data_IF_470166602040
#
_entry.id   IF_470166602040
#
_cell.length_a   1.000
_cell.length_b   1.000
_cell.length_c   1.000
_cell.angle_alpha   90.00
_cell.angle_beta   90.00
_cell.angle_gamma   90.00
#
_symmetry.space_group_name_H-M   'P 1'
#
loop_
_entity.id
_entity.type
_entity.pdbx_description
1 polymer ?
#
# COMPACT_ATOMS: atom_id res chain seq x y z
N UNK A 1 -10.86 4.72 -1.04
CA UNK A 1 -11.31 3.07 -0.69
C UNK A 1 -10.29 2.91 0.03
N UNK A 2 -9.82 1.72 1.54
CA UNK A 2 -8.56 1.28 1.43
C UNK A 2 -9.10 -0.05 1.48
N UNK A 3 -8.37 -0.90 1.15
CA UNK A 3 -8.33 -2.08 1.44
C UNK A 3 -6.96 -3.00 1.87
N UNK A 4 -6.98 -3.79 2.99
CA UNK A 4 -5.97 -4.12 3.87
C UNK A 4 -6.03 -6.05 3.66
N UNK A 5 -4.54 -6.02 3.17
CA UNK A 5 -4.34 -7.90 3.12
C UNK A 5 -3.81 -7.99 4.20
N UNK A 6 -3.55 -8.82 5.38
CA UNK A 6 -3.02 -8.80 6.19
C UNK A 6 -3.38 -10.44 7.01
N UNK A 7 -2.11 -10.99 7.18
CA UNK A 7 -1.39 -12.42 7.45
C UNK A 7 -0.01 -12.61 7.83
N UNK A 8 0.26 -13.71 8.35
CA UNK A 8 1.83 -13.93 9.06
C UNK A 8 2.52 -14.70 7.29
N UNK A 9 3.18 -14.36 7.16
CA UNK A 9 4.36 -14.68 6.21
C UNK A 9 3.81 -16.36 5.31
N UNK A 10 3.63 -16.59 3.89
CA UNK A 10 3.16 -17.63 3.63
C UNK A 10 1.71 -18.13 3.34
N UNK A 11 0.66 -17.00 3.72
CA UNK A 11 -0.75 -16.85 3.70
C UNK A 11 -1.40 -16.77 2.37
N UNK A 12 -0.66 -16.93 1.54
CA UNK A 12 -1.03 -16.43 -0.14
C UNK A 12 -1.13 -15.22 -0.70
N UNK A 13 -0.70 -14.15 0.45
CA UNK A 13 -0.96 -12.43 -0.25
C UNK A 13 -0.20 -11.99 -0.91
N UNK A 14 0.69 -12.83 -1.25
CA UNK A 14 1.43 -11.90 -2.41
C UNK A 14 1.04 -12.01 -3.92
N UNK A 15 0.43 -13.33 -3.63
CA UNK A 15 -0.12 -13.69 -5.57
C UNK A 15 -1.45 -12.69 -5.42
N UNK A 16 -1.94 -12.77 -4.59
CA UNK A 16 -3.58 -12.03 -4.30
C UNK A 16 -2.81 -10.29 -4.56
N UNK A 17 -2.21 -9.90 -3.84
CA UNK A 17 -1.54 -8.79 -4.13
C UNK A 17 -1.49 -8.51 -5.36
N UNK A 18 -0.27 -9.19 -6.25
CA UNK A 18 0.21 -9.13 -7.53
C UNK A 18 -0.99 -8.69 -8.48
N UNK A 19 -2.08 -9.77 -8.51
CA UNK A 19 -2.75 -9.97 -8.90
C UNK A 19 -4.04 -9.08 -9.02
N UNK A 20 -4.51 -8.33 -8.14
CA UNK A 20 -4.65 -6.86 -7.96
C UNK A 20 -4.36 -5.96 -8.51
N UNK A 21 -3.23 -6.24 -8.46
CA UNK A 21 -1.95 -4.54 -8.91
C UNK A 21 -2.86 -4.81 -10.85
N UNK A 22 -2.51 -6.21 -11.06
CA UNK A 22 -2.51 -6.35 -12.50
C UNK A 22 -3.82 -6.02 -12.84
N UNK A 23 -4.92 -6.36 -11.75
CA UNK A 23 -6.20 -6.14 -12.43
C UNK A 23 -6.47 -4.68 -12.56
N UNK A 24 -5.91 -3.94 -11.87
CA UNK A 24 -6.01 -2.56 -11.28
C UNK A 24 -5.83 -1.97 -12.76
N UNK A 25 -4.98 -2.34 -13.57
CA UNK A 25 -4.61 -1.68 -14.85
C UNK A 25 -5.87 -1.75 -15.92
N UNK A 26 -6.70 -2.83 -15.72
CA UNK A 26 -7.88 -2.78 -16.80
C UNK A 26 -9.02 -2.45 -16.16
N UNK A 27 -8.98 -2.13 -14.65
CA UNK A 27 -9.98 -1.57 -14.47
C UNK A 27 -10.07 0.26 -13.93
N UNK A 28 -8.15 0.75 -13.59
CA UNK A 28 -8.87 2.32 -12.88
C UNK A 28 -8.44 3.03 -14.57
N UNK A 29 -9.17 4.24 -14.36
CA UNK A 29 -9.06 5.19 -15.19
C UNK A 29 -7.07 5.95 -15.25
N UNK A 30 -6.99 5.99 -14.37
CA UNK A 30 -5.92 6.65 -13.93
C UNK A 30 -4.67 6.03 -13.76
N UNK A 31 -3.66 6.24 -13.04
CA UNK A 31 -2.28 5.65 -12.73
C UNK A 31 -2.30 4.83 -11.85
N UNK A 32 -1.21 4.10 -12.25
CA UNK A 32 -1.30 2.82 -10.71
C UNK A 32 -0.64 3.04 -10.45
N UNK A 33 0.12 3.09 -9.09
CA UNK A 33 1.71 2.87 -8.37
C UNK A 33 1.74 1.94 -7.55
N UNK A 34 2.93 1.16 -7.27
CA UNK A 34 3.11 -0.02 -6.14
C UNK A 34 4.07 0.86 -5.87
N UNK A 35 4.06 0.73 -4.71
CA UNK A 35 5.41 0.77 -3.41
C UNK A 35 5.60 0.13 -3.04
N UNK A 36 7.11 -0.42 -2.86
CA UNK A 36 7.68 -1.79 -2.48
C UNK A 36 9.00 -1.12 -1.57
N UNK A 37 9.53 -2.28 -0.74
CA UNK A 37 10.75 -1.86 -0.49
C UNK A 37 11.57 -2.13 -1.45
N UNK A 38 12.16 -2.69 -2.64
CA UNK A 38 13.11 -3.15 -3.20
C UNK A 38 12.69 -3.79 -4.40
N UNK A 39 13.45 -4.70 -5.47
CA UNK A 39 12.66 -4.79 -6.67
C UNK A 39 12.02 -6.51 -6.75
N UNK A 40 11.63 -6.96 -5.71
CA UNK A 40 10.95 -8.37 -5.18
C UNK A 40 10.13 -8.80 -6.36
N UNK A 41 9.22 -7.57 -7.18
CA UNK A 41 8.01 -8.03 -7.66
C UNK A 41 7.90 -7.47 -9.29
N UNK A 42 9.28 -6.90 -9.61
CA UNK A 42 9.71 -6.12 -10.72
C UNK A 42 9.60 -7.36 -12.19
N UNK A 43 9.07 -8.39 -12.13
CA UNK A 43 9.44 -9.39 -13.06
C UNK A 43 7.34 -9.52 -13.09
N UNK A 44 6.56 -9.35 -12.11
CA UNK A 44 5.27 -10.45 -11.83
C UNK A 44 4.72 -9.11 -12.04
N UNK A 45 4.67 -7.99 -11.89
CA UNK A 45 3.88 -6.70 -12.08
C UNK A 45 4.29 -6.14 -13.52
N UNK A 46 3.17 -5.80 -14.10
CA UNK A 46 3.00 -5.19 -15.32
C UNK A 46 4.04 -3.94 -15.42
N UNK A 47 5.08 -3.77 -16.46
CA UNK A 47 5.70 -2.41 -16.62
C UNK A 47 4.81 -1.32 -16.62
N UNK A 48 3.19 -1.58 -16.82
CA UNK A 48 2.74 -0.19 -16.98
C UNK A 48 2.52 0.64 -15.78
N UNK A 49 2.53 -0.28 -14.86
CA UNK A 49 2.58 0.14 -13.17
C UNK A 49 3.72 1.27 -12.63
N UNK A 50 3.45 2.43 -12.16
CA UNK A 50 4.72 2.59 -11.52
C UNK A 50 5.17 1.95 -10.29
N UNK A 51 6.30 1.44 -10.60
CA UNK A 51 7.20 1.24 -9.62
C UNK A 51 7.73 2.26 -8.75
N UNK A 52 7.51 2.42 -7.24
CA UNK A 52 8.03 2.88 -6.15
C UNK A 52 9.08 2.23 -5.54
N UNK A 53 10.36 2.68 -5.32
CA UNK A 53 11.09 1.58 -3.91
C UNK A 53 11.64 2.61 -3.02
N UNK A 54 10.89 2.57 -1.66
CA UNK A 54 11.21 3.08 -0.66
C UNK A 54 12.41 3.03 -0.37
N UNK A 55 13.44 1.88 -0.28
CA UNK A 55 14.92 2.25 -0.08
C UNK A 55 15.85 3.38 -0.78
N UNK A 56 15.14 3.45 -1.89
CA UNK A 56 15.92 4.67 -2.87
C UNK A 56 15.71 5.97 -2.13
N UNK A 57 14.66 6.36 -1.23
CA UNK A 57 14.24 7.74 -0.69
C UNK A 57 14.23 7.49 0.87
N UNK A 58 14.96 6.02 1.31
CA UNK A 58 15.36 6.19 2.93
C UNK A 58 13.74 6.47 3.53
N UNK A 59 13.09 6.19 3.53
CA UNK A 59 11.90 6.18 4.08
C UNK A 59 11.50 4.95 5.15
N UNK A 60 11.27 5.21 6.64
CA UNK A 60 11.84 4.63 7.72
C UNK A 60 10.47 4.74 8.36
N UNK A 61 9.87 5.75 8.79
CA UNK A 61 8.83 6.32 9.63
C UNK A 61 7.77 5.86 9.01
N UNK A 62 6.70 5.31 10.42
CA UNK A 62 5.30 5.92 9.76
C UNK A 62 4.86 7.18 9.04
N UNK A 63 5.65 8.06 9.45
CA UNK A 63 5.50 9.95 9.40
C UNK A 63 6.20 10.31 8.47
N UNK A 64 7.14 9.39 8.26
CA UNK A 64 8.19 9.84 6.91
C UNK A 64 7.08 9.34 5.34
N UNK A 65 6.44 8.02 5.47
CA UNK A 65 5.63 7.36 4.74
C UNK A 65 4.65 8.30 4.06
N UNK A 66 4.02 8.72 5.23
CA UNK A 66 2.62 9.15 5.36
C UNK A 66 3.07 10.52 4.78
N UNK A 67 4.27 11.67 4.69
CA UNK A 67 4.62 12.44 3.91
C UNK A 67 4.59 12.16 2.48
N UNK A 68 5.34 11.15 2.36
CA UNK A 68 6.25 10.29 1.01
C UNK A 68 4.59 10.27 0.33
N UNK A 69 3.76 9.43 0.40
CA UNK A 69 2.42 9.11 -0.24
C UNK A 69 1.85 10.56 -0.52
N UNK A 70 1.88 11.42 0.66
CA UNK A 70 1.00 12.85 0.46
C UNK A 70 1.85 13.16 -0.91
N UNK A 71 3.43 13.53 -1.25
CA UNK A 71 4.02 13.85 -1.87
C UNK A 71 4.09 13.40 -3.41
N UNK A 72 3.45 12.54 -3.25
CA UNK A 72 3.31 11.48 -4.62
C UNK A 72 1.87 12.00 -5.14
N UNK A 73 1.19 12.14 -4.58
CA UNK A 73 -0.50 12.75 -5.09
C UNK A 73 -0.24 14.05 -5.03
N UNK A 74 0.24 14.78 -4.19
CA UNK A 74 0.22 16.39 -4.48
C UNK A 74 1.10 16.75 -6.37
N UNK A 75 1.69 15.66 -6.75
CA UNK A 75 2.57 16.29 -7.74
C UNK A 75 1.54 15.38 -9.17
N UNK A 76 0.77 14.24 -8.85
CA UNK A 76 0.31 13.54 -9.71
C UNK A 76 -1.49 13.64 -9.43
N UNK A 77 -1.96 14.36 -9.58
CA UNK A 77 -3.85 14.15 -9.58
C UNK A 77 -3.96 13.17 -10.91
N UNK A 78 -3.35 12.10 -11.43
CA UNK A 78 -4.00 11.16 -12.18
C UNK A 78 -3.47 10.01 -11.74
N UNK A 79 -3.20 10.04 -10.12
CA UNK A 79 -2.99 8.61 -10.01
C UNK A 79 -4.48 8.44 -9.02
N UNK A 80 -4.83 7.08 -9.65
CA UNK A 80 -6.25 6.61 -8.56
C UNK A 80 -6.14 5.26 -7.81
N UNK A 81 -4.46 4.69 -7.97
CA UNK A 81 -4.83 3.21 -6.77
C UNK A 81 -3.53 3.88 -6.80
N UNK A 82 -3.13 3.65 -5.21
CA UNK A 82 -1.45 3.21 -4.65
C UNK A 82 -1.95 1.55 -4.36
N UNK A 83 -0.63 0.71 -4.59
CA UNK A 83 -0.25 0.12 -3.47
C UNK A 83 0.91 -0.41 -2.86
N UNK A 84 0.41 -0.91 -1.82
CA UNK A 84 1.59 -0.91 -0.93
C UNK A 84 1.59 -2.44 -0.40
N UNK A 85 2.88 -3.02 -0.80
CA UNK A 85 3.92 -4.11 -0.13
C UNK A 85 4.43 -4.04 0.93
N UNK A 86 3.86 -5.35 1.64
CA UNK A 86 4.79 -4.99 3.02
C UNK A 86 5.27 -3.96 3.88
N UNK A 87 4.19 -3.04 4.42
CA UNK A 87 4.20 -1.73 5.15
C UNK A 87 5.42 -2.28 6.10
N UNK A 88 5.43 -2.84 6.79
CA UNK A 88 6.22 -3.27 7.85
C UNK A 88 7.72 -3.57 7.52
N UNK A 89 8.05 -4.43 6.17
CA UNK A 89 9.19 -3.86 5.28
C UNK A 89 9.69 -2.85 4.34
N UNK A 90 8.49 -1.73 4.17
CA UNK A 90 8.84 -0.92 2.84
C UNK A 90 9.14 0.73 4.26
N UNK A 91 8.72 0.38 6.03
CA UNK A 91 9.63 1.11 6.86
C UNK A 91 9.84 0.35 7.83
N UNK A 92 10.30 1.15 8.62
CA UNK A 92 10.60 0.39 9.84
C UNK A 92 9.87 0.53 11.11
N UNK A 93 8.53 0.30 10.95
CA UNK A 93 7.42 0.69 11.50
C UNK A 93 6.73 -0.80 12.13
N UNK A 94 6.17 -0.62 13.04
CA UNK A 94 5.56 -1.39 13.78
C UNK A 94 3.62 -1.50 13.25
N UNK A 95 3.03 -2.71 13.42
CA UNK A 95 2.03 -2.75 12.77
C UNK A 95 0.66 -1.60 13.82
N UNK A 96 0.89 -1.26 15.00
CA UNK A 96 0.51 -0.18 15.86
C UNK A 96 0.64 0.86 15.32
N UNK A 97 1.88 1.17 15.34
CA UNK A 97 2.61 2.49 14.46
C UNK A 97 1.84 3.13 13.37
N UNK A 98 1.49 1.90 12.17
CA UNK A 98 0.88 2.03 11.07
C UNK A 98 -0.57 2.54 11.48
N UNK A 99 -0.98 1.41 12.26
CA UNK A 99 -2.50 1.54 12.38
C UNK A 99 -2.53 2.90 12.66
N UNK A 100 -1.91 4.00 13.74
CA UNK A 100 -2.10 5.36 13.71
C UNK A 100 -2.45 5.89 12.59
N UNK A 101 -1.53 5.84 11.44
CA UNK A 101 -2.35 6.45 10.67
C UNK A 101 -3.00 6.46 9.55
N UNK A 102 -3.22 5.09 9.40
CA UNK A 102 -4.49 4.89 8.58
C UNK A 102 -5.88 5.98 8.91
N UNK A 103 -6.21 6.81 9.63
CA UNK A 103 -7.42 7.79 9.44
C UNK A 103 -6.81 9.49 8.58
N UNK A 104 -5.90 9.32 8.86
CA UNK A 104 -4.57 10.45 7.75
C UNK A 104 -4.70 9.75 6.27
N UNK A 105 -4.51 8.61 5.88
CA UNK A 105 -4.73 7.68 4.98
C UNK A 105 -6.13 8.02 4.42
N UNK A 106 -6.80 8.03 4.86
CA UNK A 106 -8.24 7.85 4.93
C UNK A 106 -8.97 9.22 4.27
N UNK A 107 -8.32 10.15 4.86
CA UNK A 107 -8.81 11.52 4.94
C UNK A 107 -8.38 12.09 3.05
N UNK A 108 -7.05 11.46 2.82
CA UNK A 108 -6.05 12.36 1.97
C UNK A 108 -7.13 10.79 0.58
N UNK A 109 -7.38 9.76 1.15
CA UNK A 109 -7.85 8.45 -0.20
C UNK A 109 -9.44 9.39 -0.58
N UNK A 110 -10.66 9.86 0.26
CA UNK A 110 -10.99 10.75 -0.05
C UNK A 110 -11.17 11.83 -0.82
N UNK A 111 -10.42 12.62 -0.08
CA UNK A 111 -10.11 14.04 -0.48
C UNK A 111 -9.47 14.14 -2.05
N UNK A 112 -8.96 13.54 -2.53
CA UNK A 112 -8.09 13.20 -3.99
C UNK A 112 -8.90 11.90 -4.90
N UNK A 113 -9.70 11.42 -4.26
CA UNK A 113 -9.91 10.21 -5.15
C UNK A 113 -9.30 9.04 -5.23
N UNK A 114 -8.44 8.62 -4.28
CA UNK A 114 -7.38 7.56 -4.56
C UNK A 114 -7.67 6.45 -4.10
N UNK A 115 -7.47 5.27 -4.35
CA UNK A 115 -8.10 4.11 -3.63
C UNK A 115 -6.62 3.85 -3.28
N UNK A 116 -6.28 2.67 -1.84
CA UNK A 116 -5.06 2.06 -1.56
C UNK A 116 -5.45 0.75 -1.44
N UNK A 117 -4.76 -0.46 -1.55
CA UNK A 117 -4.11 -1.56 -1.44
C UNK A 117 -2.92 -1.73 -0.11
N UNK A 118 -3.12 -2.08 0.75
CA UNK A 118 -2.12 -2.62 1.18
C UNK A 118 -2.09 -4.03 2.31
N UNK A 119 -0.74 -4.57 2.07
CA UNK A 119 -0.21 -6.27 2.55
C UNK A 119 0.51 -5.73 3.27
N UNK A 120 0.03 -6.11 4.73
CA UNK A 120 1.17 -6.11 5.99
C UNK A 120 0.68 -7.70 5.96
N UNK A 121 2.35 -8.19 6.81
CA UNK A 121 2.86 -9.46 6.47
C UNK A 121 2.70 -9.27 8.23
N UNK A 122 2.19 -9.99 9.12
CA UNK A 122 1.50 -9.86 10.34
C UNK A 122 0.70 -10.52 10.87
N UNK A 123 0.40 -11.24 12.17
CA UNK A 123 -0.54 -11.91 12.71
C UNK A 123 -1.86 -10.65 12.61
N UNK A 124 -3.11 -11.49 12.53
CA UNK A 124 -4.11 -10.44 12.07
C UNK A 124 -4.73 -9.96 13.66
N UNK A 125 -3.97 -10.71 14.10
CA UNK A 125 -4.56 -10.28 15.79
C UNK A 125 -4.02 -8.68 15.98
N UNK A 126 -2.88 -8.92 15.31
CA UNK A 126 -1.91 -7.39 16.05
C UNK A 126 -2.69 -6.04 15.04
N UNK A 127 -3.89 -6.27 14.16
CA UNK A 127 -4.41 -5.38 13.81
C UNK A 127 -5.24 -4.77 14.66
N UNK A 128 -4.66 -2.93 14.56
CA UNK A 128 -5.60 -2.15 15.43
C UNK A 128 -7.11 -1.99 15.15
N UNK A 129 -7.75 -1.06 15.75
CA UNK A 129 -9.24 -0.90 15.00
C UNK A 129 -9.29 -0.33 14.16
N UNK A 130 -8.00 0.21 13.34
CA UNK A 130 -8.18 1.28 12.03
C UNK A 130 -8.11 0.58 10.89
N UNK A 131 -6.99 -0.45 11.08
CA UNK A 131 -6.79 -1.29 10.09
C UNK A 131 -7.94 -2.86 9.57
N UNK A 132 -8.43 -2.85 11.33
CA UNK A 132 -9.43 -3.94 11.21
C UNK A 132 -10.60 -3.25 10.49
N UNK A 133 -11.10 -2.27 10.33
CA UNK A 133 -12.39 -1.26 9.64
C UNK A 133 -11.96 -2.06 7.59
N UNK A 134 -10.57 -2.41 7.60
CA UNK A 134 -10.30 -2.53 6.14
C UNK A 134 -9.71 -3.79 5.90
N UNK A 135 -9.79 -4.85 6.67
CA UNK A 135 -9.49 -5.90 6.14
C UNK A 135 -10.55 -6.76 5.06
N UNK A 136 -9.51 -7.01 4.25
CA UNK A 136 -10.50 -8.09 2.85
C UNK A 136 -10.06 -9.39 3.26
N UNK A 137 -11.32 -10.17 2.96
CA UNK A 137 -10.60 -11.69 2.95
C UNK A 137 -10.19 -12.09 1.60
N UNK A 138 -9.08 -13.25 1.91
CA UNK A 138 -8.04 -13.85 0.70
C UNK A 138 -8.73 -15.15 0.35
#
# INVERSE_FOLDING_TARGET
>A
MINILIGPKGTGKTKVFIDMVNKALETEKGNVVCVTKDDRHTFDISSKVRMVKTSDFEVKTASEFYGFICGMISQNFDITHIFIDSITKVTETTVAEFDSIIPALEKIANEFSVDFTIAISAPKEEAGANIGKYIVNI
#
